data_IF_300680701817
#
_entry.id   IF_300680701817
#
_cell.length_a   1.000
_cell.length_b   1.000
_cell.length_c   1.000
_cell.angle_alpha   90.00
_cell.angle_beta   90.00
_cell.angle_gamma   90.00
#
_symmetry.space_group_name_H-M   'P 1'
#
loop_
_entity.id
_entity.type
_entity.pdbx_description
1 polymer ?
#
# COMPACT_ATOMS: atom_id res chain seq x y z
N UNK A 1 3.57 8.18 -101.25
CA UNK A 1 4.48 8.16 -99.66
C UNK A 1 3.41 9.08 -98.82
N UNK A 2 3.62 8.70 -97.69
CA UNK A 2 3.03 9.75 -96.65
C UNK A 2 4.37 10.02 -95.71
N UNK A 3 4.07 11.27 -95.93
CA UNK A 3 4.94 12.39 -95.01
C UNK A 3 4.64 12.05 -93.75
N UNK A 4 5.53 11.47 -92.52
CA UNK A 4 5.67 11.52 -91.04
C UNK A 4 5.61 12.95 -90.94
N UNK A 5 4.64 13.87 -90.15
CA UNK A 5 5.11 15.13 -89.62
C UNK A 5 5.51 14.75 -88.18
N UNK A 6 6.62 15.18 -87.81
CA UNK A 6 7.05 15.02 -86.06
C UNK A 6 6.49 16.21 -85.75
N UNK A 7 5.16 16.13 -84.47
CA UNK A 7 5.28 17.32 -83.68
C UNK A 7 6.98 17.54 -82.67
N UNK A 8 7.08 18.96 -82.45
CA UNK A 8 7.86 19.36 -81.63
C UNK A 8 7.60 19.00 -79.96
N UNK A 9 8.18 18.09 -79.24
CA UNK A 9 7.79 18.25 -77.81
C UNK A 9 8.59 19.75 -77.46
N UNK A 10 7.60 19.85 -76.26
CA UNK A 10 7.59 21.19 -76.01
C UNK A 10 8.24 20.73 -74.39
N UNK A 11 9.68 21.74 -74.13
CA UNK A 11 10.28 21.40 -73.53
C UNK A 11 9.75 21.75 -71.85
N UNK A 12 9.87 21.40 -70.91
CA UNK A 12 9.20 22.24 -69.86
C UNK A 12 10.61 23.78 -69.17
N UNK A 13 8.81 23.89 -69.16
CA UNK A 13 8.95 26.12 -69.39
C UNK A 13 10.11 26.27 -67.76
N UNK A 14 10.82 26.53 -67.85
CA UNK A 14 11.64 27.05 -67.00
C UNK A 14 11.07 28.08 -65.98
N UNK A 15 10.71 27.49 -64.50
CA UNK A 15 9.69 28.45 -63.73
C UNK A 15 10.34 30.17 -64.09
N UNK A 16 9.05 30.79 -63.56
CA UNK A 16 9.41 32.11 -63.10
C UNK A 16 9.99 32.30 -61.82
N UNK A 17 11.21 33.12 -62.13
CA UNK A 17 12.00 33.22 -60.42
C UNK A 17 10.26 33.69 -59.88
N UNK A 18 10.02 33.40 -58.30
CA UNK A 18 9.35 33.84 -57.59
C UNK A 18 9.79 35.30 -57.25
N UNK A 19 8.83 36.46 -56.77
CA UNK A 19 8.35 37.61 -56.10
C UNK A 19 9.42 37.78 -55.10
N UNK A 20 10.24 37.97 -54.88
CA UNK A 20 10.74 37.99 -53.51
C UNK A 20 10.01 38.36 -51.90
N UNK A 21 8.89 38.94 -52.25
CA UNK A 21 7.92 38.54 -51.41
C UNK A 21 6.47 37.74 -51.17
N UNK A 22 6.99 36.78 -52.29
CA UNK A 22 6.50 35.46 -52.03
C UNK A 22 7.33 34.68 -51.27
N UNK A 23 8.67 34.47 -51.98
CA UNK A 23 9.84 33.70 -51.30
C UNK A 23 9.79 34.10 -49.67
N UNK A 24 9.69 35.36 -49.21
CA UNK A 24 9.95 35.39 -47.87
C UNK A 24 8.46 34.99 -46.94
N UNK A 25 7.10 34.98 -47.63
CA UNK A 25 6.17 34.63 -47.29
C UNK A 25 5.95 32.97 -47.53
N UNK A 26 6.61 32.14 -48.14
CA UNK A 26 6.81 31.09 -48.35
C UNK A 26 7.67 30.15 -46.88
N UNK A 27 8.82 31.18 -47.20
CA UNK A 27 9.96 30.34 -45.70
C UNK A 27 9.60 30.56 -44.49
N UNK A 28 8.54 31.93 -44.30
CA UNK A 28 7.43 31.89 -43.05
C UNK A 28 6.52 31.21 -42.70
N UNK A 29 6.01 31.06 -43.63
CA UNK A 29 5.03 29.97 -43.84
C UNK A 29 5.32 28.01 -43.45
N UNK A 30 6.89 27.82 -44.08
CA UNK A 30 7.24 27.15 -43.34
C UNK A 30 8.14 26.59 -42.47
N UNK A 31 8.37 27.74 -41.68
CA UNK A 31 9.33 27.57 -40.63
C UNK A 31 7.99 27.56 -39.66
N UNK A 32 7.06 28.58 -39.64
CA UNK A 32 6.06 28.09 -38.92
C UNK A 32 4.94 26.75 -38.60
N UNK A 33 5.05 25.98 -39.86
CA UNK A 33 4.66 24.15 -39.93
C UNK A 33 5.53 23.59 -39.61
N UNK A 34 6.53 23.67 -39.64
CA UNK A 34 7.88 23.29 -39.08
C UNK A 34 7.95 23.43 -37.62
N UNK A 35 7.45 24.19 -37.31
CA UNK A 35 7.25 24.58 -35.43
C UNK A 35 6.45 24.23 -35.08
N UNK A 36 4.91 24.02 -35.62
CA UNK A 36 3.81 23.15 -35.03
C UNK A 36 4.42 21.86 -35.58
N UNK A 37 4.45 21.38 -36.27
CA UNK A 37 4.89 19.57 -36.31
C UNK A 37 5.79 19.51 -34.98
N UNK A 38 7.23 20.19 -34.72
CA UNK A 38 8.41 19.93 -33.89
C UNK A 38 7.11 19.81 -31.97
N UNK A 39 6.52 20.99 -32.20
CA UNK A 39 5.90 21.15 -31.08
C UNK A 39 4.64 19.92 -30.55
N UNK A 40 4.27 19.44 -32.10
CA UNK A 40 2.95 18.44 -31.91
C UNK A 40 3.80 16.66 -31.61
N UNK A 41 5.26 16.99 -32.19
CA UNK A 41 6.15 15.51 -31.72
C UNK A 41 6.42 16.14 -30.28
N UNK A 42 6.77 16.88 -29.31
CA UNK A 42 6.97 16.83 -28.58
C UNK A 42 6.10 17.11 -27.41
N UNK A 43 4.91 17.38 -27.90
CA UNK A 43 3.65 16.73 -27.42
C UNK A 43 3.55 15.62 -26.49
N UNK A 44 3.38 15.46 -28.49
CA UNK A 44 3.24 13.75 -28.04
C UNK A 44 4.24 12.74 -27.19
N UNK A 45 5.47 12.41 -27.10
CA UNK A 45 6.07 12.48 -26.69
C UNK A 45 5.90 12.67 -25.18
N UNK A 46 5.76 13.71 -24.64
CA UNK A 46 5.29 14.16 -23.24
C UNK A 46 4.14 13.60 -22.96
N UNK A 47 3.18 13.57 -23.60
CA UNK A 47 1.87 13.15 -23.43
C UNK A 47 2.04 11.08 -23.37
N UNK A 48 3.02 10.50 -24.09
CA UNK A 48 2.91 9.25 -24.01
C UNK A 48 4.12 8.74 -22.95
N UNK A 49 5.12 9.84 -22.50
CA UNK A 49 5.80 9.01 -21.58
C UNK A 49 5.97 9.79 -20.06
N UNK A 50 5.13 10.88 -20.17
CA UNK A 50 5.70 12.15 -18.65
C UNK A 50 4.71 11.68 -18.17
N UNK A 51 3.72 12.36 -19.11
CA UNK A 51 2.00 12.40 -18.92
C UNK A 51 1.05 11.46 -18.95
N UNK A 52 1.71 10.17 -19.10
CA UNK A 52 0.73 8.97 -18.65
C UNK A 52 0.13 8.09 -17.94
N UNK A 53 -0.43 7.45 -17.65
CA UNK A 53 -0.96 6.26 -16.65
C UNK A 53 0.00 5.89 -16.61
N UNK A 54 1.09 5.45 -17.15
CA UNK A 54 2.03 4.49 -16.87
C UNK A 54 3.23 4.93 -16.30
N UNK A 55 3.36 6.07 -16.43
CA UNK A 55 4.69 7.32 -16.18
C UNK A 55 3.77 7.45 -14.53
N UNK A 56 2.57 7.47 -14.42
CA UNK A 56 1.96 7.55 -12.87
C UNK A 56 2.29 6.45 -11.94
N UNK A 57 1.90 4.95 -12.67
CA UNK A 57 1.90 3.74 -11.97
C UNK A 57 3.43 3.42 -11.80
N UNK A 58 4.12 3.64 -12.69
CA UNK A 58 5.99 3.41 -12.81
C UNK A 58 6.86 4.38 -10.82
N UNK A 59 5.95 5.64 -11.37
CA UNK A 59 6.81 6.33 -10.17
C UNK A 59 5.99 5.91 -8.75
N UNK A 60 4.96 5.39 -8.90
CA UNK A 60 4.42 5.08 -7.41
C UNK A 60 4.80 3.38 -6.80
N UNK A 61 5.03 2.47 -8.02
CA UNK A 61 5.51 1.35 -8.08
C UNK A 61 7.21 1.42 -7.53
N UNK A 62 7.79 1.97 -8.32
CA UNK A 62 9.17 2.79 -7.49
C UNK A 62 9.15 3.51 -5.76
N UNK A 63 8.23 4.09 -5.75
CA UNK A 63 8.01 4.92 -4.69
C UNK A 63 8.28 3.61 -3.49
N UNK A 64 6.94 2.70 -4.00
CA UNK A 64 7.49 1.81 -2.78
C UNK A 64 7.90 0.59 -2.83
N UNK A 65 8.67 0.18 -3.77
CA UNK A 65 10.24 -0.38 -4.13
C UNK A 65 11.44 0.03 -3.29
N UNK A 66 11.53 0.99 -3.16
CA UNK A 66 12.31 2.30 -2.42
C UNK A 66 12.28 2.47 -1.00
N UNK A 67 11.12 2.12 -0.59
CA UNK A 67 10.80 2.22 1.00
C UNK A 67 10.36 3.90 0.78
N UNK A 68 9.49 4.52 0.06
CA UNK A 68 9.54 5.99 0.01
C UNK A 68 8.23 6.19 0.12
N UNK A 69 6.98 5.16 1.01
CA UNK A 69 5.55 5.16 1.50
C UNK A 69 5.16 6.79 1.39
N UNK A 70 6.29 7.45 2.11
CA UNK A 70 5.17 8.91 2.29
C UNK A 70 5.29 9.95 0.91
N UNK A 71 6.52 9.32 -0.15
CA UNK A 71 6.34 9.63 -1.46
C UNK A 71 5.02 9.07 -2.42
N UNK A 72 5.15 7.84 -1.79
CA UNK A 72 3.58 6.87 -2.84
C UNK A 72 2.32 7.49 -2.35
N UNK A 73 2.09 7.71 -0.86
CA UNK A 73 0.61 8.64 -0.32
C UNK A 73 0.59 9.94 -1.26
N UNK A 74 1.70 10.29 -1.45
CA UNK A 74 1.84 11.84 -2.34
C UNK A 74 1.38 11.67 -3.76
N UNK A 75 1.35 10.35 -4.57
CA UNK A 75 1.01 9.93 -5.19
C UNK A 75 -0.17 9.23 -5.59
N UNK A 76 -0.46 8.31 -5.10
CA UNK A 76 -1.94 7.58 -4.76
C UNK A 76 -2.00 7.86 -3.08
N UNK A 77 -3.92 8.89 -2.96
CA UNK A 77 -4.20 8.24 -1.41
C UNK A 77 -4.40 7.12 -1.27
N UNK A 78 -4.23 6.72 0.14
CA UNK A 78 -4.52 5.10 0.61
C UNK A 78 -5.84 4.94 0.74
N UNK A 79 -6.56 6.16 1.36
CA UNK A 79 -8.09 6.01 1.48
C UNK A 79 -8.22 5.32 2.75
N UNK A 80 -7.09 6.11 4.05
CA UNK A 80 -7.23 5.53 5.17
C UNK A 80 -7.38 6.74 5.81
N UNK A 81 -7.73 6.56 7.28
CA UNK A 81 -7.62 7.69 8.36
C UNK A 81 -5.84 8.26 9.02
N UNK A 82 -6.08 9.54 9.20
CA UNK A 82 -4.30 9.98 9.58
C UNK A 82 -3.45 9.37 9.98
N UNK A 83 -4.04 8.52 11.23
CA UNK A 83 -3.53 7.71 12.06
C UNK A 83 -3.12 6.27 11.67
N UNK A 84 -4.01 6.08 10.82
CA UNK A 84 -3.44 4.70 10.13
C UNK A 84 -2.41 5.46 8.77
N UNK A 85 -2.00 6.12 8.69
CA UNK A 85 -0.70 6.21 7.55
C UNK A 85 0.48 6.18 8.62
N UNK A 86 0.72 6.05 9.76
CA UNK A 86 1.34 5.70 10.57
C UNK A 86 2.10 3.90 10.31
N UNK A 87 1.23 2.94 9.31
CA UNK A 87 1.70 1.58 8.86
C UNK A 87 1.96 2.25 7.07
N UNK A 88 1.87 2.96 6.69
CA UNK A 88 2.16 3.80 5.15
C UNK A 88 3.62 4.19 5.37
N UNK A 89 4.49 4.85 6.26
CA UNK A 89 5.60 5.54 6.37
C UNK A 89 6.51 4.51 5.95
N UNK A 90 7.50 5.75 6.22
CA UNK A 90 9.02 5.29 5.51
C UNK A 90 9.27 4.39 6.80
N UNK A 91 9.23 4.58 7.89
CA UNK A 91 9.68 3.91 8.98
C UNK A 91 9.56 2.36 9.53
N UNK A 92 8.66 2.09 8.55
CA UNK A 92 7.97 0.45 8.64
C UNK A 92 8.42 -0.20 7.20
N UNK A 93 9.18 0.78 6.05
CA UNK A 93 9.88 0.25 4.61
C UNK A 93 11.13 -0.22 5.03
N UNK A 94 11.59 0.69 6.32
CA UNK A 94 13.34 0.34 6.63
C UNK A 94 13.91 -0.62 6.95
N UNK A 95 12.68 -1.77 7.46
CA UNK A 95 12.98 -3.38 7.83
C UNK A 95 13.54 -4.03 6.68
N UNK A 96 14.63 -4.90 6.94
CA UNK A 96 15.20 -5.45 5.99
C UNK A 96 14.11 -6.19 5.00
N UNK A 97 14.81 -6.42 3.96
CA UNK A 97 13.51 -6.92 3.15
C UNK A 97 11.95 -6.96 3.12
N UNK A 98 11.66 -5.42 3.88
CA UNK A 98 10.37 -5.13 4.02
C UNK A 98 9.77 -4.97 2.52
N UNK A 99 10.07 -4.53 1.05
CA UNK A 99 9.62 -4.02 0.18
C UNK A 99 9.35 -4.95 -1.14
N UNK A 100 8.76 -4.37 -2.20
CA UNK A 100 8.68 -5.30 -3.10
C UNK A 100 10.11 -4.87 -4.23
N UNK A 101 10.43 -5.53 -4.39
CA UNK A 101 11.27 -5.42 -5.57
C UNK A 101 10.79 -5.93 -6.92
N UNK A 102 11.81 -5.31 -8.13
CA UNK A 102 12.04 -5.27 -9.50
C UNK A 102 10.29 -5.24 -9.67
N UNK A 103 9.77 -4.16 -9.39
CA UNK A 103 7.96 -3.85 -9.83
C UNK A 103 8.12 -3.80 -11.65
N UNK A 104 6.96 -4.17 -12.47
CA UNK A 104 7.51 -4.01 -13.46
C UNK A 104 5.61 -3.77 -13.59
N UNK A 105 5.39 -3.15 -14.88
CA UNK A 105 4.11 -2.83 -15.73
C UNK A 105 3.94 -3.88 -16.64
N UNK A 106 3.07 -5.14 -16.78
CA UNK A 106 2.69 -5.99 -17.83
C UNK A 106 1.90 -5.09 -19.01
N UNK A 107 0.86 -4.28 -18.80
CA UNK A 107 -0.11 -3.97 -19.18
C UNK A 107 -0.92 -2.64 -18.70
N UNK A 108 -1.26 -1.76 -19.85
CA UNK A 108 -2.21 -1.00 -19.48
C UNK A 108 -3.65 -0.89 -20.57
N UNK A 109 -4.86 -1.14 -19.82
CA UNK A 109 -5.11 -0.70 -21.06
C UNK A 109 -6.27 0.48 -20.42
N UNK A 110 -6.64 1.63 -21.10
CA UNK A 110 -7.24 2.81 -21.11
C UNK A 110 -9.03 2.91 -22.21
N UNK A 111 -9.73 2.91 -21.20
CA UNK A 111 -11.05 2.75 -21.60
C UNK A 111 -11.66 3.87 -21.07
N UNK A 112 -12.55 4.98 -21.36
CA UNK A 112 -13.29 6.49 -20.97
C UNK A 112 -12.55 7.12 -19.94
N UNK A 113 -11.20 7.25 -20.21
CA UNK A 113 -10.27 7.95 -19.27
C UNK A 113 -10.11 7.12 -17.62
N UNK A 114 -10.12 6.05 -18.21
CA UNK A 114 -9.60 4.78 -16.91
C UNK A 114 -8.65 3.77 -17.45
N UNK A 115 -8.15 3.86 -16.80
CA UNK A 115 -6.49 2.93 -17.35
C UNK A 115 -6.21 1.90 -16.13
N UNK A 116 -6.57 0.92 -16.66
CA UNK A 116 -6.34 -0.19 -15.40
C UNK A 116 -5.10 -0.51 -15.98
N UNK A 117 -4.14 -1.15 -15.01
CA UNK A 117 -2.44 -0.98 -15.28
C UNK A 117 -2.46 -2.74 -14.77
N UNK A 118 -1.90 -3.72 -15.08
CA UNK A 118 -1.10 -4.78 -14.31
C UNK A 118 0.12 -4.75 -14.12
N UNK A 119 0.35 -5.24 -12.95
CA UNK A 119 1.92 -4.93 -12.67
C UNK A 119 2.59 -6.24 -11.85
N UNK A 120 3.56 -6.51 -11.76
CA UNK A 120 4.28 -7.65 -11.18
C UNK A 120 5.01 -6.99 -10.41
N UNK A 121 5.11 -8.06 -9.18
CA UNK A 121 6.77 -7.45 -8.82
C UNK A 121 7.03 -8.83 -7.91
N UNK A 122 8.37 -8.77 -7.28
CA UNK A 122 8.94 -9.88 -6.59
C UNK A 122 8.87 -9.65 -4.95
N UNK A 123 8.48 -10.45 -4.72
CA UNK A 123 8.47 -10.48 -3.29
C UNK A 123 9.27 -11.98 -2.70
N UNK A 124 10.26 -11.56 -1.77
CA UNK A 124 11.09 -12.56 -1.58
C UNK A 124 10.87 -13.84 -2.68
N UNK A 125 11.71 -13.44 -3.66
CA UNK A 125 11.54 -14.25 -5.01
C UNK A 125 10.46 -14.91 -5.11
N UNK A 126 9.50 -14.78 -5.22
CA UNK A 126 8.74 -14.84 -5.51
C UNK A 126 7.60 -13.66 -6.69
N UNK A 127 7.07 -14.38 -7.63
CA UNK A 127 6.12 -12.63 -8.30
C UNK A 127 4.80 -12.81 -7.77
N UNK A 128 4.50 -11.79 -7.81
CA UNK A 128 2.81 -11.25 -7.38
C UNK A 128 2.34 -10.72 -8.48
N UNK A 129 1.45 -10.97 -8.91
CA UNK A 129 0.72 -10.43 -9.82
C UNK A 129 -0.76 -9.39 -9.25
N UNK A 130 -0.85 -8.06 -9.65
CA UNK A 130 -1.14 -7.09 -9.39
C UNK A 130 -1.89 -5.99 -10.03
N UNK A 131 -3.02 -5.42 -9.90
CA UNK A 131 -3.25 -4.29 -10.54
C UNK A 131 -3.86 -2.77 -10.15
N UNK A 132 -3.39 -1.99 -10.85
CA UNK A 132 -4.22 -0.16 -10.38
C UNK A 132 -5.33 0.06 -11.39
N UNK A 133 -5.64 0.91 -10.46
CA UNK A 133 -6.77 1.59 -11.34
C UNK A 133 -6.32 3.03 -11.97
N UNK A 134 -6.24 3.84 -12.58
CA UNK A 134 -6.10 4.96 -12.75
C UNK A 134 -6.85 5.53 -13.75
N UNK A 135 -7.44 7.33 -12.76
CA UNK A 135 -8.26 7.82 -13.74
C UNK A 135 -7.50 9.21 -14.37
N UNK A 136 -8.71 9.37 -15.12
CA UNK A 136 -7.90 10.75 -16.09
C UNK A 136 -9.11 12.01 -14.71
N UNK A 137 -8.11 12.54 -14.35
CA UNK A 137 -8.36 13.79 -13.47
C UNK A 137 -8.10 14.98 -13.53
N UNK A 138 -8.95 15.72 -14.85
CA UNK A 138 -8.88 16.84 -15.43
C UNK A 138 -7.42 16.79 -16.15
N UNK A 139 -6.95 17.93 -16.56
CA UNK A 139 -5.54 18.14 -17.33
C UNK A 139 -4.13 19.09 -16.01
N UNK A 140 -2.82 18.68 -16.89
CA UNK A 140 -2.12 19.66 -15.93
C UNK A 140 -1.52 20.73 -17.13
N UNK A 141 -1.18 21.80 -17.23
CA UNK A 141 -1.06 22.71 -17.60
C UNK A 141 -1.46 22.91 -18.96
N UNK A 142 -3.40 23.02 -18.62
CA UNK A 142 -3.88 23.13 -19.64
C UNK A 142 -4.02 22.12 -20.97
N UNK A 143 -2.90 21.59 -21.14
CA UNK A 143 -2.94 20.80 -22.54
C UNK A 143 -2.77 18.98 -22.25
N UNK A 144 -2.18 19.06 -20.92
CA UNK A 144 -1.79 17.14 -20.54
C UNK A 144 -2.28 16.82 -19.70
N UNK A 145 -2.95 15.58 -19.85
CA UNK A 145 -3.80 14.71 -18.99
C UNK A 145 -3.00 14.46 -17.64
N UNK A 146 -4.09 14.72 -16.44
CA UNK A 146 -3.73 14.77 -15.41
C UNK A 146 -4.52 13.09 -14.93
N UNK A 147 -3.22 12.12 -14.42
CA UNK A 147 -3.87 10.93 -14.20
C UNK A 147 -3.81 11.06 -12.47
N UNK A 148 -4.76 10.43 -11.34
CA UNK A 148 -4.94 9.81 -10.50
C UNK A 148 -5.17 8.46 -10.15
N UNK A 149 -4.02 8.02 -8.88
CA UNK A 149 -4.16 6.48 -8.67
C UNK A 149 -5.95 6.31 -8.07
N UNK A 150 -6.84 5.85 -8.55
CA UNK A 150 -7.77 5.96 -7.83
C UNK A 150 -7.97 4.59 -6.67
N UNK A 151 -7.37 3.11 -7.26
CA UNK A 151 -7.42 1.89 -6.47
C UNK A 151 -5.90 1.72 -6.30
N UNK A 152 -5.29 2.26 -4.87
CA UNK A 152 -3.75 2.07 -4.57
C UNK A 152 -3.67 0.68 -3.71
N UNK A 153 -2.56 -0.07 -4.32
CA UNK A 153 -2.45 -1.34 -4.23
C UNK A 153 -1.42 -1.45 -2.44
N UNK A 154 -3.12 -1.96 -1.96
CA UNK A 154 -2.97 -2.12 -0.55
C UNK A 154 -3.10 -3.13 0.15
N UNK A 155 -2.72 -3.66 0.99
CA UNK A 155 -2.98 -5.10 1.79
C UNK A 155 -3.57 -5.10 2.99
N UNK A 156 -3.90 -6.57 3.41
CA UNK A 156 -4.36 -6.78 4.70
C UNK A 156 -3.95 -7.59 5.24
N UNK A 157 -3.46 -7.23 6.49
CA UNK A 157 -2.59 -8.39 7.56
C UNK A 157 -3.81 -8.28 8.52
N UNK A 158 -4.48 -9.73 9.09
CA UNK A 158 -4.92 -9.73 10.15
C UNK A 158 -4.41 -10.47 10.96
N UNK A 159 -4.49 -9.88 12.86
CA UNK A 159 -3.65 -10.27 13.53
C UNK A 159 -4.56 -10.58 15.07
N UNK A 160 -5.22 -12.27 15.27
CA UNK A 160 -5.70 -12.17 16.41
C UNK A 160 -5.08 -12.19 18.08
N UNK A 161 -5.43 -11.66 18.59
CA UNK A 161 -4.40 -11.44 20.22
C UNK A 161 -5.49 -10.92 20.90
N UNK A 162 -5.00 -11.27 22.57
CA UNK A 162 -6.25 -11.73 23.51
C UNK A 162 -6.34 -9.33 23.73
N UNK A 163 -7.79 -9.35 23.72
CA UNK A 163 -8.46 -7.95 23.81
C UNK A 163 -7.37 -7.04 25.05
N UNK A 164 -6.52 -7.24 25.58
CA UNK A 164 -6.13 -6.81 26.81
C UNK A 164 -4.64 -6.34 25.81
N UNK A 165 -4.21 -7.05 24.77
CA UNK A 165 -3.34 -6.39 24.41
C UNK A 165 -3.46 -4.79 23.17
N UNK A 166 -2.75 -4.19 23.45
CA UNK A 166 -2.61 -2.52 23.59
C UNK A 166 -1.82 -2.04 22.54
N UNK A 167 -1.14 -2.74 21.65
CA UNK A 167 0.14 -2.52 20.79
C UNK A 167 0.39 -3.61 20.37
N UNK A 168 0.48 -3.75 19.27
CA UNK A 168 1.27 -4.57 18.28
C UNK A 168 2.94 -3.30 17.81
N UNK A 169 3.98 -4.44 17.41
CA UNK A 169 5.04 -3.79 16.53
C UNK A 169 5.48 -3.97 15.58
N UNK A 170 5.07 -3.49 14.51
CA UNK A 170 5.07 -3.96 12.97
C UNK A 170 6.54 -3.51 12.45
N UNK A 171 7.28 -3.91 12.35
CA UNK A 171 9.05 -3.82 11.79
C UNK A 171 9.18 -3.04 13.03
N UNK A 172 9.23 -2.69 14.23
CA UNK A 172 10.24 -2.79 14.64
C UNK A 172 8.68 -0.90 15.23
N UNK A 173 7.94 -0.77 14.58
CA UNK A 173 7.17 0.51 14.72
C UNK A 173 6.28 0.55 15.69
N UNK A 174 5.80 0.85 16.69
CA UNK A 174 4.75 0.38 17.63
C UNK A 174 3.41 1.01 16.93
N UNK A 175 2.14 0.04 17.04
CA UNK A 175 1.11 0.13 16.32
C UNK A 175 0.05 0.23 17.75
N UNK A 176 -0.74 1.43 17.60
CA UNK A 176 -1.89 0.74 18.58
C UNK A 176 -3.70 0.66 17.72
N UNK A 177 -4.39 0.57 18.49
CA UNK A 177 -5.73 0.96 18.06
C UNK A 177 -6.06 2.17 17.27
N UNK A 178 -5.80 3.40 17.43
CA UNK A 178 -5.34 4.39 16.61
C UNK A 178 -5.31 4.60 15.36
N UNK A 179 -4.05 3.77 15.22
CA UNK A 179 -3.35 2.96 14.10
C UNK A 179 -3.83 2.25 12.87
N UNK A 180 -4.47 1.36 13.73
CA UNK A 180 -5.21 -0.11 13.18
C UNK A 180 -6.56 -0.04 13.62
N UNK A 181 -7.99 -0.96 12.74
CA UNK A 181 -8.93 -1.07 13.41
C UNK A 181 -8.72 -2.51 14.18
N UNK A 182 -9.35 -2.47 15.53
CA UNK A 182 -9.27 -3.45 16.14
C UNK A 182 -10.86 -3.26 16.80
N UNK A 183 -10.88 -4.91 16.72
CA UNK A 183 -12.54 -5.42 17.48
C UNK A 183 -12.66 -5.50 18.45
N UNK A 184 -13.94 -5.94 19.20
CA UNK A 184 -13.84 -6.03 20.67
C UNK A 184 -13.18 -7.38 20.79
N UNK A 185 -13.16 -8.53 20.37
CA UNK A 185 -12.81 -9.74 20.31
C UNK A 185 -10.72 -10.02 19.97
N UNK A 186 -10.50 -8.74 20.13
CA UNK A 186 -9.16 -8.57 19.74
C UNK A 186 -8.13 -8.78 18.26
N UNK A 187 -9.05 -8.70 17.56
CA UNK A 187 -8.70 -9.08 15.90
C UNK A 187 -8.24 -7.57 15.80
N UNK A 188 -6.88 -7.16 14.66
CA UNK A 188 -6.44 -6.39 14.58
C UNK A 188 -6.11 -5.87 13.12
N UNK A 189 -6.78 -5.33 12.40
CA UNK A 189 -6.90 -5.16 10.71
C UNK A 189 -5.83 -3.91 10.47
N UNK A 190 -4.88 -4.14 9.71
CA UNK A 190 -3.43 -3.76 9.19
C UNK A 190 -3.57 -3.72 7.99
N UNK A 191 -3.63 -1.94 7.39
CA UNK A 191 -3.84 -1.65 5.94
C UNK A 191 -2.14 -1.42 5.86
N UNK A 192 -1.79 -2.19 4.75
CA UNK A 192 -0.36 -2.24 5.11
C UNK A 192 0.05 -1.70 3.00
N UNK A 193 1.16 -1.28 2.76
CA UNK A 193 1.76 -1.55 1.20
C UNK A 193 1.98 -3.46 1.22
N UNK A 194 2.26 -3.95 -0.16
CA UNK A 194 2.49 -5.02 -0.46
C UNK A 194 4.10 -5.47 0.06
N UNK A 195 4.92 -5.93 0.54
CA UNK A 195 5.79 -6.11 1.79
C UNK A 195 6.05 -7.36 2.44
N UNK A 196 6.86 -7.28 3.16
CA UNK A 196 7.00 -8.33 4.32
C UNK A 196 7.31 -7.67 5.69
N UNK A 197 6.56 -8.09 6.99
CA UNK A 197 6.28 -7.52 8.09
C UNK A 197 6.96 -8.26 8.82
N UNK A 198 7.59 -8.10 9.64
CA UNK A 198 7.63 -8.64 11.45
C UNK A 198 6.94 -8.47 12.22
N UNK A 199 5.59 -8.93 12.59
CA UNK A 199 4.51 -8.55 13.41
C UNK A 199 5.13 -9.04 15.20
N UNK A 200 4.71 -8.75 16.13
CA UNK A 200 4.99 -9.20 16.82
C UNK A 200 4.02 -8.09 18.29
N UNK A 201 3.82 -8.81 19.33
CA UNK A 201 3.08 -7.51 20.60
C UNK A 201 3.94 -6.59 20.61
N UNK A 202 3.54 -5.96 20.66
CA UNK A 202 4.20 -4.22 21.14
C UNK A 202 4.76 -4.37 22.77
N UNK A 203 4.67 -3.33 23.30
CA UNK A 203 5.05 -3.21 24.93
C UNK A 203 3.64 -3.63 25.72
N UNK A 204 3.95 -4.53 26.50
CA UNK A 204 2.93 -5.40 27.25
C UNK A 204 3.63 -5.22 28.74
N UNK A 205 2.81 -5.46 29.57
CA UNK A 205 3.57 -5.82 31.13
C UNK A 205 3.47 -7.01 31.24
N UNK A 206 2.37 -7.89 31.08
CA UNK A 206 1.48 -9.43 31.26
C UNK A 206 1.75 -10.77 30.38
N UNK A 207 2.05 -10.14 28.28
CA UNK A 207 2.20 -11.30 27.55
C UNK A 207 2.96 -10.67 26.85
N UNK A 208 3.71 -11.52 25.93
CA UNK A 208 4.99 -10.98 24.97
C UNK A 208 4.29 -12.31 23.54
N UNK A 209 5.37 -12.36 22.67
CA UNK A 209 5.14 -13.21 21.35
C UNK A 209 6.35 -13.00 20.70
N UNK A 210 6.65 -14.29 20.24
CA UNK A 210 7.64 -13.78 19.21
C UNK A 210 7.64 -13.03 18.14
N UNK A 211 8.78 -13.12 17.17
CA UNK A 211 8.15 -12.69 15.61
C UNK A 211 7.42 -12.99 14.62
N UNK A 212 6.60 -12.73 14.22
CA UNK A 212 5.65 -14.00 13.22
C UNK A 212 6.26 -13.14 12.22
N UNK A 213 6.54 -13.35 10.33
CA UNK A 213 6.75 -12.90 9.31
C UNK A 213 5.72 -13.36 8.90
N UNK A 214 5.13 -12.24 8.36
CA UNK A 214 3.91 -12.16 7.22
C UNK A 214 4.15 -11.55 5.95
N UNK A 215 3.92 -12.05 4.69
CA UNK A 215 3.63 -11.65 3.43
C UNK A 215 2.78 -11.44 2.71
N UNK A 216 2.80 -10.36 2.50
CA UNK A 216 1.50 -10.42 2.28
C UNK A 216 1.52 -10.47 0.23
N UNK A 217 1.16 -12.07 0.04
CA UNK A 217 1.09 -12.51 -1.34
C UNK A 217 -0.34 -12.52 -1.64
N UNK A 218 -1.42 -12.09 -0.86
CA UNK A 218 -2.40 -12.05 -1.23
C UNK A 218 -3.25 -10.62 -0.43
N UNK A 219 -4.42 -10.79 -0.73
CA UNK A 219 -4.85 -9.03 -0.41
C UNK A 219 -5.25 -9.00 1.36
N UNK A 220 -5.67 -10.30 1.45
CA UNK A 220 -5.77 -10.47 2.84
C UNK A 220 -4.94 -11.73 3.34
N UNK A 221 -3.87 -11.09 4.53
CA UNK A 221 -2.74 -13.00 4.91
C UNK A 221 -2.80 -11.66 6.58
N UNK A 222 -2.47 -13.42 7.50
CA UNK A 222 -2.89 -13.35 8.93
C UNK A 222 -1.67 -13.29 9.33
N UNK A 223 -1.29 -12.83 10.35
CA UNK A 223 -0.46 -12.98 11.56
C UNK A 223 -0.39 -14.23 12.37
N UNK A 224 -0.29 -14.83 12.89
CA UNK A 224 -0.24 -16.03 13.86
C UNK A 224 0.83 -16.16 14.99
N UNK A 225 0.09 -15.37 16.11
CA UNK A 225 1.15 -15.19 16.98
C UNK A 225 1.27 -15.87 18.19
N UNK A 226 2.01 -16.24 18.37
CA UNK A 226 2.50 -17.26 19.52
C UNK A 226 2.40 -16.53 20.87
N UNK A 227 1.81 -16.39 21.48
CA UNK A 227 1.52 -15.55 22.73
C UNK A 227 1.83 -16.04 23.95
N UNK A 228 2.62 -15.85 25.18
CA UNK A 228 3.19 -16.43 26.53
C UNK A 228 3.30 -15.28 27.59
N UNK A 229 3.05 -15.54 28.60
CA UNK A 229 3.09 -15.25 29.63
C UNK A 229 4.34 -14.13 29.95
N UNK A 230 4.68 -13.40 30.80
CA UNK A 230 5.69 -12.46 31.02
C UNK A 230 6.22 -12.99 32.58
N UNK A 231 7.03 -12.56 32.82
CA UNK A 231 7.61 -12.87 34.35
C UNK A 231 6.82 -12.03 35.40
N UNK A 232 6.48 -10.98 34.57
CA UNK A 232 5.84 -9.88 35.55
C UNK A 232 4.25 -10.71 36.13
N UNK A 233 3.52 -11.31 35.14
CA UNK A 233 2.55 -11.71 34.68
C UNK A 233 2.03 -12.63 35.88
N UNK A 234 3.11 -13.84 36.21
CA UNK A 234 3.25 -14.74 36.73
C UNK A 234 3.41 -14.25 38.73
N UNK A 235 4.93 -13.16 38.80
CA UNK A 235 4.64 -13.05 39.89
C UNK A 235 3.61 -12.13 40.45
N UNK A 236 2.88 -11.21 39.53
CA UNK A 236 1.88 -10.67 40.08
C UNK A 236 0.50 -11.42 40.56
N UNK A 237 0.68 -12.41 39.42
CA UNK A 237 -0.76 -13.03 39.93
C UNK A 237 -0.42 -14.36 41.13
N UNK A 238 1.22 -14.82 41.42
CA UNK A 238 1.02 -15.22 42.41
C UNK A 238 0.98 -14.44 43.86
N UNK A 239 1.36 -13.06 43.49
CA UNK A 239 0.86 -11.92 44.78
C UNK A 239 -0.42 -12.01 45.22
N UNK A 240 -0.78 -11.68 43.88
CA UNK A 240 -2.77 -11.79 44.63
C UNK A 240 -3.11 -12.83 44.60
N UNK A 241 -2.84 -14.68 44.35
CA UNK A 241 -3.66 -15.17 44.51
C UNK A 241 -2.75 -15.39 46.32
N UNK A 242 -1.74 -15.18 46.56
CA UNK A 242 -1.39 -15.38 47.85
C UNK A 242 -1.79 -14.79 48.84
N UNK A 243 -2.35 -13.32 48.68
CA UNK A 243 -2.76 -12.06 49.22
C UNK A 243 -4.19 -12.70 49.84
N UNK A 244 -5.25 -12.91 48.53
CA UNK A 244 -6.57 -13.81 48.49
C UNK A 244 -6.32 -15.43 49.44
N UNK A 245 -5.54 -16.02 49.26
CA UNK A 245 -5.33 -17.04 50.22
C UNK A 245 -5.24 -16.25 51.98
N UNK A 246 -4.11 -15.61 52.06
CA UNK A 246 -3.83 -15.26 53.33
C UNK A 246 -5.24 -14.95 53.76
N UNK A 247 -6.15 -14.16 53.15
CA UNK A 247 -7.43 -13.36 53.47
C UNK A 247 -8.21 -14.18 53.70
N UNK A 248 -8.46 -15.47 53.12
CA UNK A 248 -9.53 -16.39 53.38
C UNK A 248 -8.82 -17.21 54.76
N UNK A 249 -7.33 -17.50 54.77
CA UNK A 249 -7.20 -17.96 55.85
C UNK A 249 -7.09 -17.10 57.17
N UNK A 250 -7.50 -15.88 57.20
CA UNK A 250 -8.09 -15.34 58.10
C UNK A 250 -9.12 -15.09 59.02
N UNK A 251 -10.25 -15.89 58.13
CA UNK A 251 -11.96 -15.95 58.32
C UNK A 251 -11.71 -16.74 58.97
N UNK A 252 -12.57 -17.11 60.11
CA UNK A 252 -13.15 -17.58 61.60
C UNK A 252 -14.53 -18.37 60.72
N UNK A 253 -14.94 -18.09 59.48
CA UNK A 253 -16.13 -18.60 58.65
C UNK A 253 -15.56 -20.16 58.26
N UNK A 254 -16.68 -20.90 58.46
CA UNK A 254 -16.09 -22.27 57.76
C UNK A 254 -16.35 -22.21 56.22
N UNK A 255 -17.17 -21.71 55.69
CA UNK A 255 -17.49 -21.64 54.32
C UNK A 255 -17.10 -19.38 53.90
N UNK A 256 -16.20 -19.14 53.91
CA UNK A 256 -15.81 -17.66 53.45
C UNK A 256 -16.07 -17.78 52.07
N UNK A 257 -17.19 -16.26 52.35
CA UNK A 257 -17.38 -16.32 50.48
C UNK A 257 -16.40 -15.41 49.73
N UNK A 258 -16.32 -16.40 48.49
CA UNK A 258 -15.23 -16.18 47.73
C UNK A 258 -13.60 -16.80 47.92
N UNK A 259 -13.89 -17.50 48.64
CA UNK A 259 -12.35 -18.00 49.36
C UNK A 259 -12.66 -19.45 48.44
N UNK A 260 -11.59 -20.39 47.95
CA UNK A 260 -11.28 -21.55 47.10
C UNK A 260 -11.73 -22.45 47.99
N UNK A 261 -11.51 -22.80 49.41
CA UNK A 261 -11.55 -23.61 50.51
C UNK A 261 -13.07 -23.34 51.72
N UNK A 262 -13.12 -24.25 51.79
CA UNK A 262 -14.57 -24.39 52.87
C UNK A 262 -15.07 -25.33 53.42
N UNK A 263 -15.98 -26.05 54.46
CA UNK A 263 -16.51 -26.90 54.53
C UNK A 263 -18.16 -26.54 54.67
N UNK A 264 -18.52 -27.13 53.61
CA UNK A 264 -19.60 -27.42 54.01
C UNK A 264 -20.60 -28.41 55.12
N UNK A 265 -21.42 -27.76 55.86
CA UNK A 265 -21.43 -28.04 56.83
C UNK A 265 -23.18 -29.59 56.88
N UNK A 266 -23.65 -29.40 55.53
CA UNK A 266 -24.83 -29.91 54.77
C UNK A 266 -24.75 -31.42 55.98
N UNK A 267 -24.15 -31.67 56.76
CA UNK A 267 -24.52 -32.99 57.28
C UNK A 267 -24.15 -32.76 58.72
N UNK A 268 -24.56 -32.15 59.27
CA UNK A 268 -25.09 -32.30 60.73
C UNK A 268 -25.47 -33.24 61.60
N UNK A 269 -26.61 -34.54 60.32
CA UNK A 269 -26.89 -35.15 60.75
C UNK A 269 -25.87 -36.57 60.72
N UNK A 270 -24.59 -36.59 60.23
CA UNK A 270 -23.92 -37.60 60.86
C UNK A 270 -23.10 -37.75 61.83
N UNK A 271 -22.70 -36.91 62.42
CA UNK A 271 -22.24 -36.28 63.54
C UNK A 271 -23.25 -36.59 64.77
N UNK A 272 -24.16 -36.74 64.99
CA UNK A 272 -24.97 -36.64 66.23
C UNK A 272 -25.70 -38.65 66.29
N UNK A 273 -24.56 -39.54 66.40
CA UNK A 273 -24.90 -40.84 67.15
C UNK A 273 -23.09 -40.97 67.68
#
# INVERSE_FOLDING_TARGET
PAGTASMPVAAPGAGQPLDPKTKKTILIGGIVIGALIVLGIVYGVLNSTVFSAKSVAQSYLTAIADGKYGKANGIADPQVGKDQLKLLSDAVAKADNATIANPHIDSVKTVEGVAKVNVTYSLNGKNVNDSLTINKDGSKFLLFPNWKISSPLLKTITVSVPNAVESLSVNGVDVTAKNAEKSDSGTWTLRVYPGSYKVSIGKSGYVTSGITMVRTNADSDAADLKIMPTAKLKEDLSKAVNAKLDECAKSTDYAPEGCPFGFDLYDEDYYRN
#
